data_IF_523038141881
#
_entry.id   IF_523038141881
#
_cell.length_a   1.000
_cell.length_b   1.000
_cell.length_c   1.000
_cell.angle_alpha   90.00
_cell.angle_beta   90.00
_cell.angle_gamma   90.00
#
_symmetry.space_group_name_H-M   'P 1'
#
loop_
_entity.id
_entity.type
_entity.pdbx_description
1 polymer ?
#
# COMPACT_ATOMS: atom_id res chain seq x y z
N UNK A 1 -40.26 20.47 -45.59
CA UNK A 1 -39.49 19.18 -45.10
C UNK A 1 -38.35 20.24 -44.99
N UNK A 2 -38.42 19.96 -43.13
CA UNK A 2 -37.22 20.59 -42.75
C UNK A 2 -35.94 19.46 -42.22
N UNK A 3 -34.85 19.10 -42.57
CA UNK A 3 -34.00 18.61 -42.33
C UNK A 3 -33.54 18.23 -40.82
N UNK A 4 -33.48 17.04 -40.17
CA UNK A 4 -33.53 16.82 -38.67
C UNK A 4 -31.95 16.95 -38.33
N UNK A 5 -32.13 17.63 -37.27
CA UNK A 5 -30.44 18.26 -36.47
C UNK A 5 -29.79 17.26 -36.12
N UNK A 6 -28.73 16.53 -36.39
CA UNK A 6 -28.14 15.38 -35.31
C UNK A 6 -27.31 15.93 -34.18
N UNK A 7 -27.85 15.18 -33.05
CA UNK A 7 -27.50 15.76 -31.72
C UNK A 7 -26.13 16.20 -31.89
N UNK A 8 -25.49 17.27 -31.59
CA UNK A 8 -24.35 17.29 -31.10
C UNK A 8 -23.58 16.69 -29.93
N UNK A 9 -22.83 16.09 -30.24
CA UNK A 9 -21.91 15.87 -28.93
C UNK A 9 -21.40 16.73 -28.48
N UNK A 10 -21.44 16.88 -26.95
CA UNK A 10 -20.97 17.67 -26.14
C UNK A 10 -19.43 17.02 -26.40
N UNK A 11 -18.43 18.24 -26.08
CA UNK A 11 -17.69 17.55 -25.44
C UNK A 11 -17.56 16.70 -24.08
N UNK A 12 -16.67 15.73 -24.37
CA UNK A 12 -16.31 15.19 -23.31
C UNK A 12 -15.15 15.82 -22.57
N UNK A 13 -15.93 16.41 -20.96
CA UNK A 13 -15.10 16.94 -20.40
C UNK A 13 -14.02 16.25 -20.06
N UNK A 14 -12.91 16.92 -20.54
CA UNK A 14 -11.79 16.36 -19.84
C UNK A 14 -11.35 16.17 -18.42
N UNK A 15 -11.66 15.31 -17.76
CA UNK A 15 -11.64 15.46 -16.47
C UNK A 15 -9.78 14.88 -16.16
N UNK A 16 -9.29 15.58 -15.31
CA UNK A 16 -8.10 15.46 -14.91
C UNK A 16 -7.99 14.56 -13.84
N UNK A 17 -7.66 13.72 -13.58
CA UNK A 17 -7.53 12.86 -12.17
C UNK A 17 -6.19 13.24 -11.42
N UNK A 18 -6.40 13.14 -9.90
CA UNK A 18 -5.00 13.17 -9.26
C UNK A 18 -4.96 12.00 -8.42
N UNK A 19 -3.34 11.86 -8.35
CA UNK A 19 -3.58 10.73 -6.62
C UNK A 19 -3.93 11.73 -5.33
N UNK A 20 -3.58 10.75 -4.36
CA UNK A 20 -3.47 11.66 -2.76
C UNK A 20 -2.55 12.69 -2.68
N UNK A 21 -1.43 12.36 -2.92
CA UNK A 21 -0.25 12.45 -2.95
C UNK A 21 -0.01 13.98 -3.48
N UNK A 22 -1.03 13.80 -4.40
CA UNK A 22 -0.77 15.14 -5.69
C UNK A 22 0.40 15.16 -6.88
N UNK A 23 1.24 14.24 -6.60
CA UNK A 23 2.56 14.14 -7.18
C UNK A 23 2.34 13.22 -9.11
N UNK A 24 1.02 12.57 -8.37
CA UNK A 24 0.94 11.97 -9.69
C UNK A 24 -0.67 12.41 -10.55
N UNK A 25 -0.96 12.58 -12.11
CA UNK A 25 -1.64 13.20 -12.69
C UNK A 25 -2.02 12.33 -14.25
N UNK A 26 -3.00 12.28 -14.40
CA UNK A 26 -3.43 11.73 -15.63
C UNK A 26 -4.77 12.77 -16.00
N UNK A 27 -4.72 12.66 -17.54
CA UNK A 27 -6.01 13.09 -18.49
C UNK A 27 -6.27 11.80 -19.44
N UNK A 28 -7.26 10.96 -19.21
CA UNK A 28 -7.66 9.63 -19.36
C UNK A 28 -8.32 10.52 -20.40
N UNK A 29 -8.34 9.75 -22.05
CA UNK A 29 -9.35 10.07 -23.06
C UNK A 29 -10.80 9.71 -22.63
N UNK A 30 -11.42 8.99 -21.99
CA UNK A 30 -11.97 8.80 -21.45
C UNK A 30 -12.42 8.19 -20.37
N UNK A 31 -13.57 8.37 -19.04
CA UNK A 31 -13.97 7.61 -17.85
C UNK A 31 -14.98 7.16 -17.57
N UNK A 32 -15.17 6.01 -17.60
CA UNK A 32 -16.29 5.16 -17.09
C UNK A 32 -16.21 4.20 -16.03
N UNK A 33 -17.37 4.06 -15.42
CA UNK A 33 -17.73 3.69 -13.92
C UNK A 33 -18.52 2.73 -14.33
N UNK A 34 -18.09 1.51 -14.69
CA UNK A 34 -18.74 0.07 -14.49
C UNK A 34 -19.31 -0.54 -13.13
N UNK A 35 -20.33 -1.01 -13.41
CA UNK A 35 -21.40 -1.25 -12.42
C UNK A 35 -21.56 -3.10 -11.92
N UNK A 36 -20.40 -3.66 -12.93
CA UNK A 36 -20.44 -5.35 -12.73
C UNK A 36 -19.73 -5.34 -13.44
N UNK A 37 -18.84 -6.48 -13.38
CA UNK A 37 -17.43 -7.26 -14.33
C UNK A 37 -18.03 -7.52 -15.75
N UNK A 38 -19.70 -7.62 -16.24
CA UNK A 38 -20.23 -7.37 -17.64
C UNK A 38 -19.46 -6.19 -18.26
N UNK A 39 -19.79 -5.30 -17.53
CA UNK A 39 -19.50 -3.84 -17.64
C UNK A 39 -17.98 -3.62 -17.78
N UNK A 40 -17.08 -3.78 -16.60
CA UNK A 40 -15.75 -4.13 -17.07
C UNK A 40 -15.14 -4.89 -18.24
N UNK A 41 -16.04 -5.92 -18.36
CA UNK A 41 -15.39 -6.77 -20.11
C UNK A 41 -15.80 -6.02 -21.25
N UNK A 42 -16.45 -5.53 -21.35
CA UNK A 42 -17.09 -4.73 -22.14
C UNK A 42 -16.22 -3.65 -22.53
N UNK A 43 -15.80 -2.54 -21.31
CA UNK A 43 -14.84 -1.40 -21.49
C UNK A 43 -13.22 -2.12 -22.09
N UNK A 44 -12.97 -3.70 -21.30
CA UNK A 44 -11.58 -3.79 -21.88
C UNK A 44 -11.64 -4.17 -23.72
N UNK A 45 -12.69 -4.92 -24.39
CA UNK A 45 -13.16 -5.53 -25.52
C UNK A 45 -13.07 -4.00 -26.18
N UNK A 46 -13.89 -3.04 -25.85
CA UNK A 46 -13.77 -1.54 -26.63
C UNK A 46 -12.67 -1.05 -26.52
N UNK A 47 -11.73 -0.85 -25.92
CA UNK A 47 -10.50 -0.19 -25.51
C UNK A 47 -9.57 -1.20 -26.32
N UNK A 48 -9.81 -2.47 -26.61
CA UNK A 48 -9.21 -3.31 -27.61
C UNK A 48 -9.25 -3.06 -29.39
N UNK A 49 -10.63 -3.05 -29.28
CA UNK A 49 -11.30 -2.30 -30.67
C UNK A 49 -11.22 -0.94 -31.20
N UNK A 50 -10.87 -0.22 -30.20
CA UNK A 50 -10.50 1.49 -30.57
C UNK A 50 -8.46 1.54 -30.32
N UNK A 51 -7.99 0.33 -29.91
CA UNK A 51 -6.34 0.25 -29.96
C UNK A 51 -6.25 0.77 -28.65
N UNK A 52 -6.70 1.09 -27.57
CA UNK A 52 -6.76 1.95 -26.67
C UNK A 52 -6.09 1.27 -25.34
N UNK A 53 -5.30 1.79 -24.27
CA UNK A 53 -5.15 0.97 -23.17
C UNK A 53 -6.25 1.27 -22.27
N UNK A 54 -6.34 0.38 -20.93
CA UNK A 54 -7.48 0.77 -20.11
C UNK A 54 -6.75 0.21 -18.98
N UNK A 55 -7.19 1.04 -17.66
CA UNK A 55 -6.86 1.05 -16.09
C UNK A 55 -7.78 1.07 -15.45
N UNK A 56 -7.70 0.30 -14.15
CA UNK A 56 -8.50 0.79 -13.22
C UNK A 56 -8.05 0.98 -12.03
N UNK A 57 -8.47 2.19 -11.69
CA UNK A 57 -7.89 2.98 -10.32
C UNK A 57 -8.73 2.23 -9.54
N UNK A 58 -8.06 2.36 -8.03
CA UNK A 58 -8.57 3.10 -7.08
C UNK A 58 -8.42 4.25 -5.88
N UNK A 59 -8.32 3.97 -4.63
CA UNK A 59 -8.68 5.63 -4.07
C UNK A 59 -7.32 6.90 -4.36
N UNK A 60 -6.40 6.37 -4.69
CA UNK A 60 -5.64 6.62 -5.64
C UNK A 60 -4.40 6.90 -4.60
N UNK A 61 -4.27 5.94 -3.54
CA UNK A 61 -3.36 6.39 -2.47
C UNK A 61 -1.70 6.03 -2.51
N UNK A 62 -1.55 5.25 -4.06
CA UNK A 62 -0.16 4.76 -4.36
C UNK A 62 0.54 6.10 -5.12
N UNK A 63 1.55 6.51 -4.95
CA UNK A 63 2.62 7.62 -5.33
C UNK A 63 3.34 7.10 -6.43
N UNK A 64 3.49 6.16 -6.67
CA UNK A 64 3.94 5.84 -8.01
C UNK A 64 2.65 6.15 -9.94
N UNK A 65 3.16 6.08 -10.95
CA UNK A 65 2.14 5.96 -11.81
C UNK A 65 1.46 4.74 -11.84
N UNK A 66 1.60 3.76 -10.76
CA UNK A 66 0.73 2.55 -11.43
C UNK A 66 -0.67 2.48 -11.41
N UNK A 67 -1.45 3.80 -11.14
CA UNK A 67 -3.06 4.46 -11.35
C UNK A 67 -3.16 4.71 -12.70
N UNK A 68 -2.28 5.77 -13.18
CA UNK A 68 -2.24 6.71 -14.40
C UNK A 68 -2.85 5.89 -15.26
N UNK A 69 -3.78 6.41 -16.22
CA UNK A 69 -4.51 5.90 -17.28
C UNK A 69 -4.27 7.16 -18.35
N UNK A 70 -4.41 6.60 -19.53
CA UNK A 70 -3.97 7.82 -20.87
C UNK A 70 -4.92 7.83 -21.50
N UNK A 71 -5.40 5.58 -21.89
CA UNK A 71 -6.50 5.78 -22.70
C UNK A 71 -8.23 6.24 -21.93
N UNK A 72 -8.24 4.64 -21.47
CA UNK A 72 -9.83 4.43 -20.86
C UNK A 72 -9.18 4.38 -19.16
N UNK A 73 -9.82 5.32 -18.69
CA UNK A 73 -10.23 4.86 -17.26
C UNK A 73 -11.11 4.55 -16.59
N UNK A 74 -10.95 3.74 -15.93
CA UNK A 74 -12.43 3.20 -14.98
C UNK A 74 -12.21 3.35 -13.67
N UNK A 75 -13.61 3.68 -13.28
CA UNK A 75 -13.53 4.04 -11.34
C UNK A 75 -14.22 2.71 -10.99
N UNK A 76 -13.82 2.11 -9.85
CA UNK A 76 -14.68 1.18 -8.99
C UNK A 76 -15.89 1.55 -7.85
N UNK A 77 -16.80 2.75 -8.59
CA UNK A 77 -17.21 3.18 -7.75
C UNK A 77 -18.38 2.37 -7.24
N UNK A 78 -18.83 1.75 -8.43
CA UNK A 78 -20.06 1.06 -8.12
C UNK A 78 -19.93 -0.40 -7.91
N UNK A 79 -18.54 -0.86 -7.96
CA UNK A 79 -18.07 -2.55 -7.95
C UNK A 79 -17.50 -1.89 -6.42
N UNK A 80 -18.72 -2.44 -5.47
CA UNK A 80 -18.66 -2.25 -3.72
C UNK A 80 -19.54 -3.28 -2.93
N UNK A 81 -20.17 -4.26 -4.01
CA UNK A 81 -21.17 -5.14 -3.10
C UNK A 81 -20.20 -6.23 -2.53
N UNK A 82 -21.40 -6.57 -1.41
CA UNK A 82 -20.42 -7.94 -0.91
C UNK A 82 -21.35 -9.18 -1.65
N UNK A 83 -20.80 -9.95 -2.21
CA UNK A 83 -20.97 -10.49 -2.83
C UNK A 83 -21.65 -12.20 -2.10
N UNK A 84 -20.90 -12.73 -1.02
CA UNK A 84 -20.85 -13.79 -0.29
C UNK A 84 -20.13 -13.98 1.08
N UNK A 85 -21.04 -14.27 2.13
CA UNK A 85 -20.59 -14.28 3.53
C UNK A 85 -20.36 -15.77 3.74
N UNK A 86 -19.69 -16.78 4.26
CA UNK A 86 -19.40 -17.47 4.25
C UNK A 86 -18.74 -17.83 5.85
N UNK A 87 -19.57 -17.79 6.53
CA UNK A 87 -18.91 -17.56 8.64
C UNK A 87 -18.41 -19.18 8.52
N UNK A 88 -18.73 -20.10 7.88
CA UNK A 88 -18.60 -21.41 8.12
C UNK A 88 -16.99 -21.75 7.79
N UNK A 89 -16.61 -21.39 6.43
CA UNK A 89 -15.54 -21.31 5.78
C UNK A 89 -14.85 -19.92 6.27
N UNK A 90 -15.29 -19.14 6.57
CA UNK A 90 -14.62 -17.78 7.06
C UNK A 90 -13.90 -17.31 5.72
N UNK A 91 -14.79 -17.12 4.14
CA UNK A 91 -14.38 -16.97 2.83
C UNK A 91 -15.45 -16.27 2.85
N UNK A 92 -15.14 -14.54 2.34
CA UNK A 92 -16.05 -13.26 2.12
C UNK A 92 -15.23 -13.15 0.68
N UNK A 93 -16.19 -13.01 -0.07
CA UNK A 93 -16.31 -12.37 -1.49
C UNK A 93 -16.74 -11.20 -1.62
N UNK A 94 -16.31 -10.09 -1.99
CA UNK A 94 -16.09 -8.77 -2.36
C UNK A 94 -15.78 -8.47 -3.70
N UNK A 95 -16.32 -6.95 -3.91
CA UNK A 95 -16.01 -6.53 -5.34
C UNK A 95 -14.68 -5.55 -5.23
N UNK A 96 -14.06 -5.78 -5.79
CA UNK A 96 -12.23 -4.59 -6.16
C UNK A 96 -12.90 -3.11 -5.67
N UNK A 97 -13.91 -2.57 -6.10
CA UNK A 97 -13.63 -1.58 -5.71
C UNK A 97 -14.36 -1.00 -4.22
N UNK A 98 -14.44 -2.13 -3.02
CA UNK A 98 -15.17 -1.87 -1.85
C UNK A 98 -14.07 -1.41 -1.29
N UNK A 99 -14.22 -0.42 -0.45
CA UNK A 99 -13.19 0.35 0.63
C UNK A 99 -12.57 -0.32 1.86
N UNK A 100 -11.20 -0.94 2.50
CA UNK A 100 -11.14 -1.76 3.08
C UNK A 100 -12.04 -1.41 4.59
N UNK A 101 -11.90 -0.21 4.71
CA UNK A 101 -12.82 0.48 6.00
C UNK A 101 -13.78 -0.06 5.88
N UNK A 102 -15.10 -0.57 4.83
CA UNK A 102 -16.36 -0.82 4.76
C UNK A 102 -16.21 -2.18 4.75
N UNK A 103 -15.29 -3.22 4.39
CA UNK A 103 -14.88 -4.90 4.29
C UNK A 103 -14.83 -4.75 5.86
N UNK A 104 -13.95 -4.24 6.18
CA UNK A 104 -13.41 -4.17 8.20
C UNK A 104 -14.83 -4.04 9.04
N UNK A 105 -15.59 -3.01 8.53
CA UNK A 105 -17.19 -3.07 9.42
C UNK A 105 -17.83 -4.19 9.22
N UNK A 106 -17.98 -4.65 7.57
CA UNK A 106 -18.53 -6.09 7.34
C UNK A 106 -18.29 -6.86 7.83
N UNK A 107 -16.80 -7.15 8.21
CA UNK A 107 -16.34 -8.12 8.72
C UNK A 107 -16.77 -8.39 10.18
N UNK A 108 -16.39 -7.25 10.87
CA UNK A 108 -16.79 -7.33 12.38
C UNK A 108 -18.09 -7.57 12.65
N UNK A 109 -18.99 -7.32 11.65
CA UNK A 109 -20.53 -7.39 11.96
C UNK A 109 -20.86 -8.70 11.86
N UNK A 110 -19.89 -9.86 11.10
CA UNK A 110 -20.22 -11.30 10.78
C UNK A 110 -19.23 -12.06 12.21
N UNK A 111 -18.58 -11.46 12.82
CA UNK A 111 -17.43 -12.11 13.89
C UNK A 111 -16.20 -12.25 13.18
N UNK A 112 -15.83 -12.00 12.56
CA UNK A 112 -14.87 -11.94 11.24
C UNK A 112 -13.52 -10.76 11.56
N UNK A 113 -12.65 -11.24 10.88
CA UNK A 113 -11.21 -9.66 10.57
C UNK A 113 -10.94 -10.19 9.77
N UNK A 114 -9.71 -9.47 9.32
CA UNK A 114 -8.66 -9.62 8.24
C UNK A 114 -7.57 -10.14 9.61
N UNK A 115 -6.60 -11.10 8.87
CA UNK A 115 -5.49 -11.49 10.02
C UNK A 115 -4.58 -10.06 10.42
N UNK A 116 -3.90 -9.62 9.39
CA UNK A 116 -2.85 -8.57 9.25
C UNK A 116 -3.62 -7.56 8.38
N UNK A 117 -3.08 -5.97 8.28
CA UNK A 117 -3.22 -5.15 7.79
C UNK A 117 -2.41 -3.97 7.36
N UNK A 118 -1.93 -3.04 6.87
CA UNK A 118 -1.35 -1.43 6.46
C UNK A 118 -2.11 -0.59 7.43
N UNK A 119 -1.29 0.29 7.94
CA UNK A 119 -1.75 1.30 8.95
C UNK A 119 -2.97 2.36 8.49
N UNK A 120 -3.25 2.19 7.06
CA UNK A 120 -4.73 2.79 5.99
C UNK A 120 -5.65 1.97 5.57
N UNK A 121 -6.66 2.56 5.94
CA UNK A 121 -7.84 1.79 4.81
C UNK A 121 -8.89 2.76 4.26
N UNK A 122 -8.47 3.52 3.87
CA UNK A 122 -9.32 3.97 2.62
C UNK A 122 -8.56 3.81 1.03
N UNK A 123 -8.29 2.76 1.02
CA UNK A 123 -8.11 2.05 -0.11
C UNK A 123 -8.72 1.32 -0.35
N UNK A 124 -9.46 1.43 -2.04
CA UNK A 124 -10.12 -0.26 -2.21
C UNK A 124 -9.84 -1.90 -2.15
N UNK A 125 -10.57 -2.47 -1.69
CA UNK A 125 -9.51 -4.00 -2.00
C UNK A 125 -8.70 -4.21 -2.79
N UNK A 126 -9.27 -3.99 -4.39
CA UNK A 126 -8.10 -4.70 -5.21
C UNK A 126 -6.59 -3.40 -4.95
N UNK A 127 -6.90 -2.31 -5.50
CA UNK A 127 -6.27 -1.25 -5.18
C UNK A 127 -4.92 -1.42 -4.25
N UNK A 128 -5.49 -1.75 -2.95
CA UNK A 128 -4.52 -2.58 -2.21
C UNK A 128 -3.65 -3.47 -2.08
N UNK A 129 -4.47 -4.53 -3.13
CA UNK A 129 -3.77 -5.79 -3.31
C UNK A 129 -3.01 -5.91 -3.99
N UNK A 130 -3.10 -4.93 -5.45
CA UNK A 130 -2.62 -4.46 -6.29
C UNK A 130 -1.01 -4.09 -6.15
N UNK A 131 -1.08 -3.24 -4.81
CA UNK A 131 0.59 -3.02 -4.40
C UNK A 131 1.31 -3.85 -4.06
N UNK A 132 1.00 -5.00 -3.58
CA UNK A 132 1.44 -5.60 -2.28
C UNK A 132 1.15 -5.08 -1.07
N UNK A 133 0.00 -4.59 -0.59
CA UNK A 133 -0.10 -3.61 0.65
C UNK A 133 0.05 -4.63 2.04
N UNK A 134 0.88 -4.18 2.86
CA UNK A 134 1.29 -5.27 3.86
C UNK A 134 1.52 -3.93 5.39
N UNK A 135 1.41 -4.56 6.31
CA UNK A 135 1.64 -4.33 7.57
C UNK A 135 2.77 -4.88 8.22
N UNK A 136 2.98 -5.50 9.59
CA UNK A 136 3.95 -6.08 10.47
C UNK A 136 3.12 -7.36 10.91
N UNK A 137 3.92 -8.36 11.06
CA UNK A 137 4.20 -9.63 11.62
C UNK A 137 4.71 -10.67 11.49
N UNK A 138 5.00 -11.34 12.75
CA UNK A 138 6.11 -12.53 12.79
C UNK A 138 5.59 -13.48 11.93
N UNK A 139 4.09 -13.99 12.28
CA UNK A 139 3.51 -15.21 11.57
C UNK A 139 2.72 -15.26 10.70
N UNK A 140 2.10 -13.58 10.13
CA UNK A 140 1.22 -13.53 9.39
C UNK A 140 1.67 -12.14 8.24
N UNK A 141 1.60 -12.38 7.48
CA UNK A 141 2.08 -12.06 5.95
C UNK A 141 1.42 -10.77 5.34
N UNK A 142 1.27 -9.65 4.58
CA UNK A 142 0.66 -9.12 4.44
C UNK A 142 -0.95 -8.93 3.44
N UNK A 143 -1.81 -8.01 2.40
CA UNK A 143 -2.82 -8.92 2.18
C UNK A 143 -2.91 -9.75 1.03
N UNK A 144 -1.64 -10.10 0.52
CA UNK A 144 -1.86 -11.23 -1.43
C UNK A 144 -2.03 -12.39 -0.24
N UNK A 145 -1.39 -12.73 1.03
CA UNK A 145 -1.46 -14.08 1.78
C UNK A 145 -2.75 -14.98 2.10
N UNK A 146 -3.96 -13.74 2.31
CA UNK A 146 -4.97 -13.58 2.57
C UNK A 146 -5.74 -13.89 1.38
N UNK A 147 -5.54 -13.96 0.47
CA UNK A 147 -6.52 -14.19 -0.29
C UNK A 147 -6.43 -15.30 -0.80
N UNK A 148 -8.35 -15.73 -1.25
CA UNK A 148 -8.68 -17.45 -1.47
C UNK A 148 -8.85 -17.13 -3.15
N UNK A 149 -8.80 -16.01 -3.83
CA UNK A 149 -9.41 -16.79 -5.05
C UNK A 149 -9.71 -15.14 -5.59
N UNK A 150 -9.24 -14.75 -6.90
CA UNK A 150 -9.64 -13.70 -7.39
C UNK A 150 -10.17 -13.82 -8.78
N UNK A 151 -11.32 -12.72 -9.42
CA UNK A 151 -11.85 -12.75 -10.97
C UNK A 151 -11.84 -11.80 -10.97
N UNK A 152 -10.90 -12.10 -12.36
CA UNK A 152 -10.47 -10.95 -13.30
C UNK A 152 -10.86 -10.78 -14.74
N UNK A 153 -10.85 -9.61 -15.09
CA UNK A 153 -10.93 -9.55 -16.73
C UNK A 153 -9.88 -9.20 -16.73
N UNK A 154 -9.50 -10.32 -18.19
CA UNK A 154 -8.47 -10.10 -19.09
C UNK A 154 -8.42 -9.07 -20.53
N UNK A 155 -7.65 -9.35 -20.79
CA UNK A 155 -7.16 -8.32 -22.34
C UNK A 155 -8.11 -8.66 -23.26
N UNK A 156 -8.18 -9.55 -23.59
CA UNK A 156 -9.23 -9.79 -24.44
C UNK A 156 -10.91 -9.99 -24.06
N UNK A 157 -11.35 -9.59 -23.02
CA UNK A 157 -12.50 -9.41 -22.25
C UNK A 157 -12.97 -10.34 -21.58
N UNK A 158 -12.14 -11.54 -21.51
CA UNK A 158 -12.63 -12.72 -20.50
C UNK A 158 -12.54 -12.46 -19.36
N UNK A 159 -13.86 -13.00 -18.81
CA UNK A 159 -13.55 -13.42 -17.15
C UNK A 159 -13.44 -14.95 -16.56
N UNK A 160 -12.56 -14.82 -15.39
CA UNK A 160 -11.81 -15.87 -15.65
C UNK A 160 -11.81 -15.61 -13.69
N UNK A 161 -12.02 -16.55 -13.47
CA UNK A 161 -11.31 -16.77 -11.87
C UNK A 161 -10.41 -17.85 -11.64
N UNK A 162 -9.33 -17.53 -10.33
CA UNK A 162 -8.00 -17.78 -10.49
C UNK A 162 -8.43 -18.33 -8.79
N UNK A 163 -7.58 -19.06 -8.34
CA UNK A 163 -7.03 -19.75 -6.99
C UNK A 163 -5.88 -20.62 -6.72
N UNK A 164 -5.50 -21.05 -5.63
CA UNK A 164 -4.51 -22.36 -5.67
C UNK A 164 -4.69 -23.32 -6.60
N UNK A 165 -6.17 -23.94 -6.70
CA UNK A 165 -6.68 -24.93 -7.60
C UNK A 165 -6.91 -24.83 -8.40
N UNK A 166 -7.14 -23.13 -9.00
CA UNK A 166 -7.33 -23.27 -10.22
C UNK A 166 -6.35 -22.28 -10.85
N UNK A 167 -5.98 -22.46 -12.11
CA UNK A 167 -5.33 -21.67 -12.61
C UNK A 167 -3.95 -20.90 -11.27
N UNK A 168 -3.18 -21.77 -10.54
CA UNK A 168 -2.53 -21.58 -9.78
C UNK A 168 -1.31 -20.46 -9.89
N UNK A 169 -0.63 -20.46 -11.03
CA UNK A 169 0.41 -19.33 -11.59
C UNK A 169 -0.44 -18.14 -12.01
N UNK A 170 -1.72 -18.38 -12.57
CA UNK A 170 -2.39 -16.66 -12.47
C UNK A 170 -2.78 -16.34 -11.21
N UNK A 171 -3.12 -16.96 -10.09
CA UNK A 171 -3.54 -16.76 -8.60
C UNK A 171 -2.07 -16.30 -8.13
N UNK A 172 -1.21 -16.83 -8.58
CA UNK A 172 0.14 -16.21 -7.33
C UNK A 172 1.06 -14.78 -8.39
N UNK A 173 0.86 -15.09 -9.65
CA UNK A 173 1.18 -13.52 -9.91
C UNK A 173 -0.04 -12.26 -9.94
N UNK A 174 -1.35 -12.73 -9.99
CA UNK A 174 -2.64 -11.89 -9.99
C UNK A 174 -2.79 -11.24 -8.19
N UNK A 175 -2.30 -11.87 -7.52
CA UNK A 175 -2.58 -11.38 -5.95
C UNK A 175 -1.69 -9.83 -5.35
N UNK A 176 -0.85 -9.91 -6.48
CA UNK A 176 0.57 -8.55 -6.69
C UNK A 176 0.63 -7.70 -7.90
N UNK A 177 0.16 -8.08 -8.99
CA UNK A 177 0.64 -8.16 -10.03
C UNK A 177 0.39 -6.29 -10.58
N UNK A 178 0.12 -5.24 -10.14
CA UNK A 178 0.33 -4.15 -10.20
C UNK A 178 -0.73 -3.96 -11.34
N UNK A 179 -1.81 -4.92 -11.73
CA UNK A 179 -2.97 -4.54 -12.47
C UNK A 179 -2.43 -4.92 -14.16
N UNK A 180 -1.23 -5.36 -14.24
CA UNK A 180 -0.71 -6.12 -15.52
C UNK A 180 -1.50 -7.21 -15.87
N UNK A 181 -1.74 -8.25 -15.15
CA UNK A 181 -2.34 -9.17 -15.74
C UNK A 181 -4.06 -8.98 -16.33
N UNK A 182 -4.70 -8.60 -15.81
CA UNK A 182 -6.32 -7.98 -15.95
C UNK A 182 -6.72 -7.02 -14.86
N UNK A 183 -7.57 -6.74 -15.16
CA UNK A 183 -8.79 -5.75 -14.26
C UNK A 183 -9.16 -6.95 -13.12
N UNK A 184 -8.80 -6.61 -11.93
CA UNK A 184 -9.98 -7.01 -10.50
C UNK A 184 -10.86 -6.61 -10.40
N UNK A 185 -12.32 -7.50 -10.41
CA UNK A 185 -13.24 -7.13 -10.52
C UNK A 185 -13.91 -7.50 -8.87
N UNK A 186 -13.38 -9.34 -8.59
CA UNK A 186 -13.81 -9.64 -6.98
C UNK A 186 -12.61 -10.15 -6.82
N UNK A 187 -13.04 -10.13 -5.11
CA UNK A 187 -11.47 -10.43 -3.99
C UNK A 187 -12.26 -11.94 -3.28
N UNK A 188 -11.87 -12.93 -3.39
CA UNK A 188 -12.45 -13.86 -2.34
C UNK A 188 -11.50 -13.79 -1.21
N UNK A 189 -11.58 -13.21 0.36
CA UNK A 189 -10.75 -13.40 1.49
C UNK A 189 -10.65 -14.40 2.07
N UNK A 190 -10.05 -14.72 2.83
CA UNK A 190 -9.63 -15.55 3.83
C UNK A 190 -9.38 -15.13 5.21
N UNK A 191 -10.44 -15.46 5.83
CA UNK A 191 -11.01 -14.42 7.05
C UNK A 191 -10.39 -15.09 8.35
N UNK A 192 -10.32 -14.48 9.08
CA UNK A 192 -10.03 -15.47 10.72
C UNK A 192 -10.83 -15.13 11.91
N UNK A 193 -11.80 -15.41 12.88
CA UNK A 193 -12.36 -15.15 13.75
C UNK A 193 -12.22 -13.58 14.06
N UNK A 194 -13.30 -12.76 14.65
CA UNK A 194 -12.70 -11.20 15.43
C UNK A 194 -12.03 -11.55 16.51
N UNK A 195 -11.11 -10.92 16.48
CA UNK A 195 -9.96 -10.48 17.74
C UNK A 195 -9.83 -8.88 18.28
N UNK A 196 -9.54 -9.26 19.29
CA UNK A 196 -8.92 -8.05 19.75
C UNK A 196 -7.38 -8.27 20.05
N UNK A 197 -6.50 -7.03 19.33
CA UNK A 197 -5.15 -6.15 19.86
C UNK A 197 -5.43 -5.44 21.23
N UNK A 198 -4.18 -5.90 21.88
CA UNK A 198 -3.68 -5.13 22.97
C UNK A 198 -2.23 -4.59 22.10
N UNK A 199 -2.28 -3.13 22.11
CA UNK A 199 -1.47 -1.97 21.56
C UNK A 199 -0.65 -1.17 22.98
N UNK A 200 0.74 -1.54 22.69
CA UNK A 200 1.75 -0.92 23.72
C UNK A 200 2.59 -0.54 22.87
N UNK A 201 2.31 1.15 22.83
CA UNK A 201 3.17 2.33 22.08
C UNK A 201 3.97 2.73 23.08
N UNK A 202 5.59 2.70 23.07
CA UNK A 202 6.60 2.87 24.02
C UNK A 202 7.43 3.68 23.18
N UNK A 203 7.79 5.10 24.04
CA UNK A 203 9.21 5.79 23.38
C UNK A 203 10.13 4.58 23.87
N UNK A 204 11.43 4.79 23.14
CA UNK A 204 12.60 4.32 23.60
C UNK A 204 13.68 4.83 22.98
N UNK A 205 15.32 4.83 23.04
CA UNK A 205 15.90 5.40 22.83
C UNK A 205 16.31 4.07 21.56
N UNK A 206 17.19 5.11 20.29
CA UNK A 206 17.74 4.23 19.41
C UNK A 206 18.70 2.99 19.58
N UNK A 207 19.57 2.73 20.10
CA UNK A 207 20.46 2.06 20.84
C UNK A 207 19.40 0.95 21.58
N UNK A 208 18.94 0.97 22.41
CA UNK A 208 17.67 0.05 23.03
C UNK A 208 16.71 0.09 22.13
N UNK A 209 16.09 0.07 21.01
CA UNK A 209 15.52 -0.13 20.15
C UNK A 209 16.32 -1.28 19.20
N UNK A 210 17.72 -0.99 18.31
CA UNK A 210 18.57 -1.70 17.86
C UNK A 210 18.90 -2.81 19.06
N UNK A 211 18.99 -2.84 19.75
CA UNK A 211 19.49 -4.03 20.18
C UNK A 211 18.38 -5.00 21.21
N UNK A 212 17.00 -4.91 20.93
CA UNK A 212 16.14 -5.35 21.30
C UNK A 212 15.02 -5.58 19.71
N UNK A 213 15.64 -5.42 18.62
CA UNK A 213 14.87 -5.65 17.51
C UNK A 213 14.06 -7.16 17.33
N UNK A 214 15.16 -7.29 17.25
CA UNK A 214 14.93 -9.11 17.29
C UNK A 214 14.19 -9.89 18.21
N UNK A 215 14.36 -9.23 19.67
CA UNK A 215 13.76 -9.71 20.60
C UNK A 215 11.84 -9.64 20.47
N UNK A 216 11.90 -8.13 20.16
CA UNK A 216 10.39 -7.51 20.19
C UNK A 216 9.91 -8.25 18.77
N UNK A 217 10.51 -8.75 17.63
CA UNK A 217 9.90 -9.19 16.41
C UNK A 217 9.44 -10.33 16.85
N UNK A 218 10.43 -11.29 17.88
CA UNK A 218 10.04 -12.28 17.91
C UNK A 218 9.26 -12.84 19.20
N UNK A 219 8.59 -12.31 20.23
CA UNK A 219 7.67 -11.58 21.11
C UNK A 219 6.71 -11.35 21.17
N UNK A 220 6.08 -10.48 19.79
CA UNK A 220 5.24 -10.05 19.54
C UNK A 220 4.52 -10.24 18.20
N UNK A 221 3.17 -10.58 17.93
CA UNK A 221 2.45 -10.86 16.87
C UNK A 221 3.03 -9.81 15.58
N UNK A 222 2.65 -8.50 16.23
CA UNK A 222 3.25 -7.37 15.46
C UNK A 222 4.44 -6.67 16.01
N UNK A 223 4.96 -5.74 15.40
CA UNK A 223 5.95 -5.03 15.69
C UNK A 223 6.34 -4.61 14.62
N UNK A 224 6.28 -2.95 15.35
CA UNK A 224 6.73 -2.11 14.38
C UNK A 224 7.95 -0.44 15.23
N UNK A 225 8.60 -0.08 14.48
CA UNK A 225 9.24 1.20 15.06
C UNK A 225 8.87 2.03 14.12
N UNK A 226 9.14 3.72 14.50
CA UNK A 226 9.08 5.16 14.26
C UNK A 226 10.60 5.45 14.74
N UNK A 227 11.70 5.87 14.21
CA UNK A 227 12.93 6.76 14.40
C UNK A 227 12.62 8.10 13.80
N UNK A 228 12.86 8.96 14.95
CA UNK A 228 12.97 10.45 14.54
C UNK A 228 14.31 11.15 13.96
N UNK A 229 14.44 11.32 12.68
CA UNK A 229 15.57 11.44 12.36
C UNK A 229 16.39 12.83 12.87
N UNK A 230 17.55 13.19 13.39
CA UNK A 230 18.70 14.30 14.05
C UNK A 230 18.23 14.16 15.91
N UNK A 231 17.60 13.09 15.50
CA UNK A 231 17.57 12.62 17.25
C UNK A 231 17.95 11.09 17.95
N UNK A 232 17.92 10.70 18.99
CA UNK A 232 17.79 9.41 19.75
C UNK A 232 16.36 8.87 19.88
N UNK A 233 15.56 9.17 19.65
CA UNK A 233 13.74 8.98 19.78
C UNK A 233 13.51 8.18 18.90
N UNK A 234 13.08 6.85 19.07
CA UNK A 234 11.62 6.32 18.75
C UNK A 234 10.76 5.64 19.21
N UNK A 235 9.50 5.60 19.09
CA UNK A 235 8.18 5.01 18.95
C UNK A 235 8.22 3.58 18.89
N UNK A 236 8.42 2.50 19.42
CA UNK A 236 7.55 1.62 19.39
C UNK A 236 6.46 1.06 19.48
N UNK A 237 5.90 -0.34 18.47
CA UNK A 237 4.69 -0.04 18.63
C UNK A 237 4.62 -1.78 18.69
N UNK A 238 3.64 -2.49 19.67
CA UNK A 238 3.89 -3.96 19.91
C UNK A 238 1.95 -4.48 19.73
N UNK A 239 1.98 -4.88 19.26
CA UNK A 239 0.65 -5.54 19.38
C UNK A 239 0.44 -7.01 19.29
N UNK A 240 -0.27 -7.43 20.26
CA UNK A 240 -0.82 -9.18 20.35
C UNK A 240 -2.08 -9.30 20.79
N UNK A 241 -2.62 -10.23 20.27
CA UNK A 241 -3.92 -10.85 20.52
C UNK A 241 -4.28 -10.93 21.78
N UNK A 242 -5.47 -10.57 22.40
CA UNK A 242 -5.77 -10.47 24.02
C UNK A 242 -7.11 -11.47 24.20
N UNK A 243 -7.47 -11.98 24.77
CA UNK A 243 -9.03 -12.20 25.35
C UNK A 243 -9.25 -10.96 26.39
N UNK A 244 -10.85 -10.98 26.12
CA UNK A 244 -11.14 -10.22 27.64
C UNK A 244 -12.30 -8.88 26.78
N UNK A 245 -12.80 -7.94 27.33
CA UNK A 245 -13.77 -6.80 27.27
C UNK A 245 -12.22 -5.57 26.93
N UNK A 246 -12.77 -5.08 25.32
CA UNK A 246 -12.02 -3.74 24.79
C UNK A 246 -11.94 -2.76 25.67
N UNK A 247 -10.70 -2.21 25.77
CA UNK A 247 -10.73 -1.18 26.81
C UNK A 247 -9.96 -0.16 25.30
N UNK A 248 -10.70 0.41 25.15
CA UNK A 248 -10.34 1.30 23.83
C UNK A 248 -9.51 2.85 25.00
N UNK A 249 -8.88 3.59 23.67
CA UNK A 249 -7.96 4.88 24.49
C UNK A 249 -9.68 5.77 24.75
N UNK A 250 -9.61 6.62 25.65
CA UNK A 250 -10.70 7.64 26.38
C UNK A 250 -11.32 8.03 24.55
N UNK A 251 -12.12 8.93 24.42
CA UNK A 251 -12.51 9.60 23.56
C UNK A 251 -11.34 10.67 22.96
N UNK A 252 -11.69 11.64 23.79
CA UNK A 252 -11.02 12.65 24.09
C UNK A 252 -9.61 12.07 23.87
N UNK A 253 -8.38 11.04 25.05
CA UNK A 253 -7.44 10.92 24.54
C UNK A 253 -6.88 10.64 23.01
N UNK A 254 -8.04 9.79 22.02
CA UNK A 254 -7.66 9.90 20.89
C UNK A 254 -7.85 10.83 20.24
N UNK A 255 -9.27 11.19 20.50
CA UNK A 255 -8.87 12.92 19.88
C UNK A 255 -7.65 13.67 19.67
N UNK A 256 -7.29 14.25 21.19
CA UNK A 256 -5.93 14.42 20.99
C UNK A 256 -4.43 13.74 20.52
N UNK A 257 -4.17 12.67 21.17
CA UNK A 257 -3.45 12.18 20.72
C UNK A 257 -3.21 12.00 18.64
N UNK A 258 -4.00 11.47 18.50
CA UNK A 258 -4.41 10.30 16.94
C UNK A 258 -4.90 11.64 15.66
N UNK A 259 -5.91 12.59 16.25
CA UNK A 259 -6.47 13.18 15.39
C UNK A 259 -5.64 14.93 15.25
N UNK A 260 -5.63 15.69 16.62
CA UNK A 260 -4.84 17.01 16.68
C UNK A 260 -3.48 17.19 17.12
N UNK A 261 -2.82 16.27 17.69
CA UNK A 261 -0.88 16.37 17.62
C UNK A 261 -0.48 15.38 16.26
N UNK A 262 -1.27 14.26 15.70
CA UNK A 262 -0.67 13.54 14.68
C UNK A 262 -1.12 14.15 13.75
N UNK A 263 -2.17 15.02 13.28
CA UNK A 263 -2.39 15.14 11.98
C UNK A 263 -2.71 16.98 12.10
N UNK A 264 -3.06 17.40 12.93
CA UNK A 264 -3.46 19.03 12.94
C UNK A 264 -2.01 19.99 13.64
N UNK A 265 -1.41 19.41 14.50
CA UNK A 265 0.00 20.15 15.11
C UNK A 265 1.22 19.39 14.37
N UNK A 266 0.93 18.23 13.96
CA UNK A 266 2.08 17.73 13.18
C UNK A 266 1.88 18.52 11.43
N UNK A 267 1.25 18.40 10.71
CA UNK A 267 0.95 19.07 9.74
C UNK A 267 1.19 21.07 9.46
N UNK A 268 1.18 21.74 11.08
CA UNK A 268 1.78 22.84 11.17
C UNK A 268 3.02 22.73 10.90
N UNK A 269 3.53 22.08 11.80
CA UNK A 269 4.86 21.75 11.98
C UNK A 269 5.96 21.62 10.89
N UNK A 270 4.78 20.69 9.82
CA UNK A 270 5.51 20.57 8.70
C UNK A 270 5.52 21.78 7.31
N UNK A 271 4.53 22.41 7.97
CA UNK A 271 4.50 23.72 7.21
C UNK A 271 5.96 24.49 7.29
N UNK A 272 5.69 24.69 8.95
CA UNK A 272 6.73 25.86 9.50
C UNK A 272 8.42 24.70 9.16
N UNK A 273 8.89 23.86 8.86
CA UNK A 273 10.04 23.38 8.28
C UNK A 273 10.05 23.31 6.72
N UNK A 274 8.84 23.38 5.99
CA UNK A 274 8.87 23.49 4.64
C UNK A 274 9.56 24.66 4.18
N UNK A 275 9.17 25.60 5.02
CA UNK A 275 9.51 27.02 5.36
C UNK A 275 10.84 27.52 5.33
N UNK A 276 11.35 26.83 6.33
CA UNK A 276 12.97 27.01 7.43
C UNK A 276 13.32 25.73 7.81
N UNK A 277 14.11 24.91 6.62
CA UNK A 277 14.33 23.51 7.15
C UNK A 277 15.59 23.40 8.27
N UNK A 278 16.01 24.70 8.42
CA UNK A 278 17.21 24.35 9.70
C UNK A 278 16.60 24.10 10.73
N UNK A 279 15.15 24.72 10.95
CA UNK A 279 14.71 24.83 12.30
C UNK A 279 14.03 22.72 12.51
N UNK A 280 14.40 22.34 11.62
CA UNK A 280 13.74 20.30 11.79
C UNK A 280 14.25 19.57 12.40
N UNK A 281 16.23 19.73 12.82
CA UNK A 281 16.28 19.20 14.12
C UNK A 281 16.24 19.30 15.42
N UNK A 282 15.58 20.94 15.75
CA UNK A 282 15.15 21.02 17.32
C UNK A 282 13.21 20.55 17.05
N UNK A 283 12.87 20.75 15.72
CA UNK A 283 11.50 20.49 16.06
C UNK A 283 11.01 18.97 16.38
N UNK A 284 11.27 17.75 15.84
CA UNK A 284 11.85 16.63 15.68
C UNK A 284 12.09 15.90 17.28
N UNK A 285 13.50 16.41 17.75
CA UNK A 285 13.95 16.60 18.77
C UNK A 285 12.51 17.14 19.98
N UNK A 286 11.83 18.13 20.11
CA UNK A 286 10.40 18.01 20.85
C UNK A 286 9.49 17.05 20.63
N UNK A 287 9.42 17.24 19.38
CA UNK A 287 8.36 16.07 18.95
C UNK A 287 8.50 14.89 19.58
N UNK A 288 10.00 14.21 18.87
CA UNK A 288 10.53 12.82 19.91
C UNK A 288 10.16 13.02 21.60
N UNK A 289 10.54 14.05 22.47
CA UNK A 289 10.14 14.21 23.56
C UNK A 289 8.80 14.35 24.34
N UNK A 290 7.79 14.98 23.30
CA UNK A 290 6.45 14.91 23.76
C UNK A 290 5.64 13.70 23.60
N UNK A 291 6.59 12.33 22.64
CA UNK A 291 6.03 11.18 22.55
C UNK A 291 5.62 10.47 24.16
N UNK A 292 4.19 9.96 24.28
CA UNK A 292 4.01 9.21 25.28
C UNK A 292 3.65 7.91 25.13
N UNK A 293 4.10 7.13 26.18
CA UNK A 293 3.88 5.75 26.68
C UNK A 293 2.09 5.42 26.66
N UNK A 294 1.39 4.49 25.91
CA UNK A 294 0.23 4.48 25.91
C UNK A 294 -0.06 2.53 25.47
N UNK A 295 -1.35 2.46 26.53
CA UNK A 295 -1.86 0.76 26.24
C UNK A 295 -2.90 0.73 26.20
N UNK A 296 -3.68 0.43 24.99
CA UNK A 296 -5.28 -0.08 24.81
C UNK A 296 -5.97 -1.12 24.26
N UNK A 297 -6.64 -1.70 24.32
CA UNK A 297 -6.92 -2.76 23.80
C UNK A 297 -8.54 -1.87 22.66
N UNK A 298 -8.34 -2.76 21.82
CA UNK A 298 -9.85 -2.63 20.43
C UNK A 298 -9.51 -3.43 19.63
N UNK A 299 -10.57 -3.78 18.52
CA UNK A 299 -10.87 -4.36 17.66
C UNK A 299 -10.10 -4.10 16.63
N UNK A 300 -9.37 -5.73 16.24
CA UNK A 300 -8.00 -5.81 15.23
C UNK A 300 -7.76 -4.64 14.38
N UNK A 301 -8.76 -4.16 13.53
CA UNK A 301 -8.55 -3.33 12.50
C UNK A 301 -8.27 -2.12 12.94
N UNK A 302 -8.63 -1.44 14.28
CA UNK A 302 -8.78 0.08 14.88
C UNK A 302 -7.37 -0.18 15.30
N UNK A 303 -6.45 -1.01 16.12
CA UNK A 303 -5.38 -1.00 16.59
C UNK A 303 -4.33 -0.76 14.93
N UNK A 304 -4.86 -1.66 14.01
CA UNK A 304 -4.07 -1.93 12.65
C UNK A 304 -3.71 -0.38 11.96
N UNK A 305 -5.03 0.51 11.85
CA UNK A 305 -5.54 1.78 11.28
C UNK A 305 -5.23 2.79 12.31
N UNK A 306 -4.64 4.03 11.28
CA UNK A 306 -4.75 5.56 12.02
C UNK A 306 -5.24 6.48 11.23
N UNK A 307 -6.27 7.47 11.34
CA UNK A 307 -5.95 8.32 10.59
C UNK A 307 -5.02 8.96 9.74
N UNK A 308 -4.84 9.39 8.36
CA UNK A 308 -3.54 10.77 7.96
C UNK A 308 -4.12 11.19 7.45
N UNK A 309 -4.15 12.22 7.84
CA UNK A 309 -4.42 13.65 6.84
C UNK A 309 -3.15 14.70 6.46
N UNK A 310 -2.16 14.39 7.10
CA UNK A 310 -0.93 15.12 6.51
C UNK A 310 -0.35 14.31 5.37
N UNK A 311 -0.42 15.22 4.02
CA UNK A 311 -0.07 14.96 2.92
C UNK A 311 1.42 14.55 2.80
N UNK A 312 1.72 13.32 2.06
CA UNK A 312 3.39 13.36 1.88
C UNK A 312 3.81 12.45 0.71
N UNK A 313 4.88 12.26 0.37
CA UNK A 313 5.67 11.38 -0.37
C UNK A 313 6.72 10.21 0.08
N UNK A 314 6.21 8.97 -0.21
CA UNK A 314 6.64 8.24 0.52
C UNK A 314 7.96 7.27 -0.38
N UNK A 315 9.00 6.57 -0.48
CA UNK A 315 10.07 5.75 -0.70
C UNK A 315 9.81 4.63 0.40
N UNK A 316 9.73 3.00 -0.20
CA UNK A 316 9.79 2.13 0.74
C UNK A 316 10.78 0.86 0.04
N UNK A 317 11.48 0.15 1.01
CA UNK A 317 12.24 -0.99 0.44
C UNK A 317 12.15 -2.15 1.37
N UNK A 318 11.82 -3.65 0.43
CA UNK A 318 11.88 -4.52 1.09
C UNK A 318 13.33 -4.80 1.43
N UNK A 319 13.99 -5.29 2.35
CA UNK A 319 15.48 -6.25 2.44
C UNK A 319 15.19 -7.31 3.33
N UNK A 320 16.53 -7.95 3.31
CA UNK A 320 16.57 -9.24 3.73
C UNK A 320 16.65 -9.33 5.22
N UNK A 321 16.11 -9.81 6.10
CA UNK A 321 15.61 -9.46 7.82
C UNK A 321 17.20 -9.14 8.04
N UNK A 322 17.98 -9.92 8.15
CA UNK A 322 19.42 -10.18 8.47
C UNK A 322 20.48 -8.11 8.16
N UNK A 323 19.96 -8.14 7.02
CA UNK A 323 20.41 -6.66 7.06
C UNK A 323 20.13 -5.40 7.45
N UNK A 324 18.49 -5.80 8.06
CA UNK A 324 17.86 -4.08 9.13
C UNK A 324 18.99 -3.89 9.64
N UNK A 325 19.65 -3.83 10.36
CA UNK A 325 20.21 -3.52 12.00
C UNK A 325 21.61 -2.56 10.88
N UNK A 326 22.38 -3.43 10.83
CA UNK A 326 23.21 -2.80 9.37
C UNK A 326 23.00 -1.35 8.30
N UNK A 327 21.66 -1.92 8.08
CA UNK A 327 21.27 -0.88 6.87
C UNK A 327 20.93 0.40 7.90
N UNK A 328 19.91 0.45 9.10
CA UNK A 328 19.34 1.25 10.03
C UNK A 328 20.78 2.21 10.40
N UNK A 329 22.15 1.64 10.68
CA UNK A 329 23.32 2.25 11.21
C UNK A 329 23.59 2.98 10.18
N UNK A 330 23.86 2.48 9.00
CA UNK A 330 24.04 3.41 7.28
C UNK A 330 23.29 4.51 7.20
N UNK A 331 22.36 4.32 7.38
CA UNK A 331 20.81 5.17 6.69
C UNK A 331 21.30 6.33 7.76
N UNK A 332 21.60 6.35 9.49
CA UNK A 332 21.62 7.18 10.15
C UNK A 332 22.79 7.95 10.12
N UNK A 333 23.96 7.66 9.62
CA UNK A 333 25.54 7.79 9.08
C UNK A 333 25.08 9.07 7.54
N UNK A 334 24.48 8.67 6.99
CA UNK A 334 23.65 9.22 5.99
C UNK A 334 23.23 10.54 6.16
N UNK A 335 22.52 10.84 7.31
CA UNK A 335 21.81 11.17 7.64
C UNK A 335 22.37 12.49 8.28
N UNK A 336 23.40 12.03 9.02
CA UNK A 336 25.14 13.27 9.54
C UNK A 336 25.71 13.41 8.48
N UNK A 337 26.12 12.60 7.55
CA UNK A 337 26.76 12.91 6.37
C UNK A 337 26.63 14.42 5.29
N UNK A 338 24.92 13.85 4.89
CA UNK A 338 24.34 15.10 3.62
C UNK A 338 23.29 15.93 4.31
N UNK A 339 23.53 16.47 5.58
CA UNK A 339 22.96 17.11 6.19
C UNK A 339 21.10 17.15 5.46
N UNK A 340 20.37 16.00 5.48
CA UNK A 340 18.74 16.01 4.93
C UNK A 340 18.14 16.72 6.39
N UNK A 341 17.83 17.48 5.96
CA UNK A 341 16.29 17.80 6.97
C UNK A 341 15.02 17.31 6.48
N UNK A 342 14.88 15.88 7.53
CA UNK A 342 13.76 15.45 7.25
C UNK A 342 12.90 15.61 8.16
N UNK A 343 11.51 16.12 8.23
CA UNK A 343 10.90 15.75 9.37
C UNK A 343 9.48 14.92 9.99
N UNK A 344 9.66 13.75 8.65
CA UNK A 344 8.73 12.84 8.90
C UNK A 344 9.94 11.68 9.45
N UNK A 345 9.21 10.84 10.44
CA UNK A 345 10.25 9.90 11.11
C UNK A 345 9.90 8.50 9.88
N UNK A 346 11.26 8.21 10.02
CA UNK A 346 11.85 6.29 9.50
C UNK A 346 10.74 5.64 10.08
N UNK A 347 9.74 4.40 9.19
CA UNK A 347 8.88 3.65 9.91
C UNK A 347 9.87 2.09 9.54
N UNK A 348 9.82 0.85 10.38
CA UNK A 348 10.64 -0.19 10.14
C UNK A 348 9.47 -0.95 10.54
N UNK A 349 8.98 -2.21 9.70
CA UNK A 349 8.39 -3.50 9.72
C UNK A 349 9.46 -4.68 9.58
N UNK A 350 8.52 -5.56 9.73
CA UNK A 350 9.16 -7.01 9.51
C UNK A 350 7.32 -7.93 8.93
N UNK A 351 7.93 -8.92 7.97
CA UNK A 351 6.80 -9.75 7.88
C UNK A 351 7.91 -11.05 7.21
N UNK A 352 6.94 -12.29 7.90
CA UNK A 352 7.74 -13.88 7.28
C UNK A 352 7.71 -13.70 5.84
N UNK A 353 7.90 -14.88 5.09
CA UNK A 353 8.37 -15.51 3.60
C UNK A 353 6.55 -15.28 3.42
N UNK A 354 6.34 -14.60 1.87
CA UNK A 354 5.08 -14.79 1.20
C UNK A 354 4.93 -15.57 -0.26
N UNK A 355 4.71 -15.80 -0.79
CA UNK A 355 4.45 -16.84 -1.75
C UNK A 355 3.45 -15.85 -2.95
N UNK A 356 3.47 -15.01 -3.00
CA UNK A 356 2.80 -13.99 -4.42
C UNK A 356 4.07 -13.96 -4.99
N UNK A 357 3.85 -13.84 -6.58
CA UNK A 357 5.43 -13.71 -7.37
C UNK A 357 6.11 -12.38 -7.08
N UNK A 358 5.13 -11.52 -7.04
CA UNK A 358 5.50 -9.90 -7.15
C UNK A 358 5.56 -9.36 -5.42
N UNK A 359 5.32 -10.51 -4.52
CA UNK A 359 5.65 -9.60 -3.51
C UNK A 359 7.12 -9.28 -2.93
N UNK A 360 7.20 -8.53 -2.15
CA UNK A 360 8.34 -7.56 -1.64
C UNK A 360 9.37 -8.77 -1.02
N UNK A 361 8.27 -9.42 0.08
CA UNK A 361 8.57 -10.64 0.64
C UNK A 361 8.58 -11.93 0.58
N UNK A 362 8.52 -11.91 -0.96
CA UNK A 362 8.63 -13.06 -1.61
C UNK A 362 9.77 -13.76 -1.25
N UNK A 363 9.39 -15.42 -0.56
CA UNK A 363 10.48 -16.18 -0.69
C UNK A 363 11.65 -16.00 0.68
N UNK A 364 11.30 -15.12 1.31
CA UNK A 364 12.28 -14.81 2.67
C UNK A 364 11.56 -13.88 3.53
N UNK A 365 12.45 -14.02 4.82
CA UNK A 365 12.24 -12.82 5.94
C UNK A 365 12.53 -12.09 5.48
N UNK A 366 11.78 -10.99 5.70
CA UNK A 366 11.83 -9.54 5.43
C UNK A 366 11.85 -8.33 6.37
N UNK A 367 12.80 -7.13 5.94
CA UNK A 367 12.54 -6.10 6.62
C UNK A 367 11.57 -4.90 5.87
N UNK A 368 10.95 -3.95 5.84
CA UNK A 368 10.94 -3.16 5.57
C UNK A 368 11.16 -1.59 6.33
N UNK A 369 12.19 -0.53 5.56
CA UNK A 369 11.86 0.56 5.97
C UNK A 369 11.22 1.74 4.97
N UNK A 370 10.68 2.47 5.41
CA UNK A 370 9.84 3.33 4.27
C UNK A 370 10.34 4.57 5.25
N UNK A 371 10.74 5.57 4.13
CA UNK A 371 10.81 6.87 4.50
C UNK A 371 10.13 8.13 3.84
N UNK A 372 9.97 9.04 4.48
CA UNK A 372 9.00 10.01 3.68
C UNK A 372 9.28 11.77 3.93
N UNK A 373 8.61 12.66 3.49
CA UNK A 373 9.13 13.54 3.01
C UNK A 373 7.36 14.50 3.06
N UNK A 374 7.31 15.88 3.71
CA UNK A 374 6.05 16.29 3.61
C UNK A 374 5.61 16.99 1.93
N UNK A 375 4.89 16.51 1.04
CA UNK A 375 4.17 16.45 -0.23
C UNK A 375 4.75 17.48 -0.92
N UNK A 376 4.97 19.29 -0.36
CA UNK A 376 5.74 19.91 -1.05
C UNK A 376 7.10 20.29 -0.75
N UNK A 377 8.07 19.43 -0.23
CA UNK A 377 9.30 19.14 -0.04
C UNK A 377 10.47 18.76 -0.95
N UNK A 378 11.41 18.90 -1.31
CA UNK A 378 11.71 18.09 -2.97
C UNK A 378 12.40 16.76 -1.66
N UNK A 379 12.65 15.94 -2.71
CA UNK A 379 12.54 14.85 -1.79
C UNK A 379 13.55 13.42 -3.06
N UNK A 380 13.59 14.52 -4.22
CA UNK A 380 14.87 13.44 -5.10
C UNK A 380 15.88 13.34 -4.60
N UNK A 381 17.01 14.25 -3.92
CA UNK A 381 17.97 13.64 -3.51
C UNK A 381 18.48 12.80 -2.18
N UNK A 382 17.37 13.21 -1.48
CA UNK A 382 16.77 12.03 -0.27
C UNK A 382 16.48 10.79 -0.74
N UNK A 383 15.63 10.63 -1.80
CA UNK A 383 15.03 9.63 -1.84
C UNK A 383 15.97 8.89 -2.78
N UNK A 384 16.87 9.30 -3.62
CA UNK A 384 18.18 8.54 -3.82
C UNK A 384 19.23 8.34 -3.48
N UNK A 385 19.84 8.70 -2.74
CA UNK A 385 20.50 8.43 -1.42
C UNK A 385 20.02 7.48 -0.72
N UNK A 386 18.95 6.77 -0.43
CA UNK A 386 18.06 5.89 0.46
C UNK A 386 17.93 4.79 -0.54
N UNK A 387 17.78 4.93 -1.62
CA UNK A 387 17.33 4.04 -2.80
C UNK A 387 18.65 3.27 -3.09
N UNK A 388 19.78 3.97 -3.56
CA UNK A 388 21.38 3.17 -3.32
C UNK A 388 22.07 2.39 -2.32
N UNK A 389 21.25 3.05 -0.98
CA UNK A 389 21.86 1.88 -0.10
C UNK A 389 21.00 1.20 -0.41
N UNK A 390 19.62 0.90 -0.18
CA UNK A 390 18.82 -0.11 -0.31
C UNK A 390 18.97 -0.90 -1.84
N UNK A 391 19.51 -0.63 -2.55
CA UNK A 391 19.48 -1.26 -4.45
C UNK A 391 20.87 -1.86 -4.24
N UNK A 392 21.81 -1.59 -2.96
CA UNK A 392 23.20 -2.59 -2.87
C UNK A 392 23.34 -3.73 -2.03
N UNK A 393 22.12 -3.77 -1.17
CA UNK A 393 21.74 -5.03 -0.65
C UNK A 393 20.47 -5.92 -1.28
N UNK A 394 20.36 -5.97 -2.37
CA UNK A 394 19.11 -6.27 -3.05
C UNK A 394 17.81 -6.21 -2.48
N UNK A 395 17.27 -4.69 -2.46
CA UNK A 395 16.50 -4.08 -1.84
C UNK A 395 15.42 -4.31 -3.01
N UNK A 396 13.61 -4.39 -2.54
CA UNK A 396 12.88 -5.10 -3.14
C UNK A 396 12.24 -3.53 -3.12
N UNK A 397 12.14 -2.28 -4.17
CA UNK A 397 10.79 -1.76 -3.94
C UNK A 397 9.35 -1.54 -3.28
N UNK A 398 8.76 -1.23 -2.86
CA UNK A 398 7.36 -1.43 -2.49
C UNK A 398 6.71 -0.51 -3.94
N UNK A 399 5.90 -1.11 -4.86
CA UNK A 399 5.20 -1.21 -5.98
C UNK A 399 4.05 0.14 -5.71
N UNK A 400 4.11 0.63 -5.24
CA UNK A 400 2.67 1.94 -4.26
C UNK A 400 4.04 2.83 -3.92
N UNK A 401 5.10 3.05 -3.71
CA UNK A 401 5.74 3.96 -3.70
C UNK A 401 7.00 4.15 -3.72
N UNK A 402 7.49 5.73 -4.08
CA UNK A 402 8.05 6.13 -5.12
C UNK A 402 9.72 5.10 -5.17
N UNK A 403 10.36 5.28 -6.36
CA UNK A 403 10.75 4.73 -6.61
C UNK A 403 11.77 4.92 -8.37
N UNK A 404 12.89 4.43 -8.35
CA UNK A 404 13.22 4.75 -9.75
C UNK A 404 14.03 3.25 -10.46
N UNK A 405 13.21 2.04 -9.73
CA UNK A 405 14.32 1.09 -10.36
C UNK A 405 13.36 0.20 -11.56
N UNK A 406 13.74 0.16 -12.77
CA UNK A 406 13.17 -0.97 -13.97
C UNK A 406 13.78 -1.86 -14.20
N UNK A 407 12.76 -2.94 -15.16
CA UNK A 407 12.97 -4.16 -15.22
C UNK A 407 14.34 -4.65 -15.15
N UNK A 408 15.18 -3.95 -15.53
CA UNK A 408 17.00 -4.37 -15.36
C UNK A 408 17.38 -5.11 -14.14
N UNK A 409 16.83 -4.26 -12.98
CA UNK A 409 16.85 -4.01 -11.65
C UNK A 409 16.30 -4.89 -10.94
N UNK A 410 14.63 -5.12 -11.57
CA UNK A 410 13.89 -6.22 -10.77
C UNK A 410 13.57 -7.17 -11.24
N UNK A 411 14.24 -7.61 -12.29
CA UNK A 411 14.84 -8.70 -12.13
C UNK A 411 15.74 -9.38 -11.71
N UNK A 412 16.43 -9.27 -11.51
CA UNK A 412 17.71 -9.18 -10.16
C UNK A 412 17.38 -9.43 -9.07
N UNK A 413 15.89 -8.68 -8.42
CA UNK A 413 15.77 -9.12 -7.43
C UNK A 413 14.37 -9.75 -6.47
N UNK A 414 13.80 -9.37 -7.73
CA UNK A 414 12.28 -10.56 -7.90
C UNK A 414 12.71 -12.05 -8.46
N UNK A 415 12.84 -13.28 -7.79
CA UNK A 415 12.82 -14.65 -8.11
C UNK A 415 11.96 -14.72 -9.26
N UNK A 416 10.33 -14.37 -9.34
CA UNK A 416 9.50 -14.90 -10.48
C UNK A 416 9.14 -14.15 -10.97
N UNK A 417 10.29 -12.83 -11.35
CA UNK A 417 10.09 -11.76 -12.80
C UNK A 417 9.90 -12.24 -13.77
N UNK A 418 11.03 -13.27 -14.44
CA UNK A 418 11.04 -13.61 -15.75
C UNK A 418 9.69 -14.25 -16.29
N UNK A 419 8.90 -15.34 -15.06
CA UNK A 419 7.72 -15.89 -15.34
C UNK A 419 6.50 -14.88 -15.24
N UNK A 420 6.59 -13.99 -14.49
CA UNK A 420 5.58 -13.20 -14.34
C UNK A 420 5.26 -12.04 -15.72
N UNK A 421 6.76 -12.08 -16.26
CA UNK A 421 6.90 -11.47 -17.59
C UNK A 421 6.17 -12.09 -18.40
N UNK A 422 6.44 -13.21 -18.77
CA UNK A 422 5.83 -14.22 -20.05
C UNK A 422 4.49 -14.55 -19.90
N UNK A 423 3.90 -14.76 -18.43
CA UNK A 423 2.77 -14.84 -18.38
C UNK A 423 1.68 -13.44 -18.60
N UNK A 424 2.44 -12.33 -18.42
CA UNK A 424 1.97 -11.19 -18.68
C UNK A 424 1.70 -10.92 -20.49
N UNK A 425 2.80 -11.64 -20.87
CA UNK A 425 3.07 -11.45 -22.49
C UNK A 425 1.75 -12.30 -22.96
N UNK A 426 1.57 -13.36 -22.70
CA UNK A 426 1.03 -14.73 -23.08
C UNK A 426 -0.67 -13.69 -22.92
N UNK A 427 -1.02 -13.13 -21.63
CA UNK A 427 -2.42 -12.57 -21.57
C UNK A 427 -2.89 -11.40 -22.13
N UNK A 428 -1.63 -10.67 -22.22
CA UNK A 428 -1.75 -8.76 -22.82
C UNK A 428 -1.21 -8.74 -23.98
N UNK A 429 -0.83 -9.49 -25.17
CA UNK A 429 0.70 -8.94 -26.15
C UNK A 429 0.09 -7.64 -26.55
N UNK A 430 -0.29 -7.20 -26.93
CA UNK A 430 -1.40 -5.92 -27.26
C UNK A 430 -0.87 -4.40 -26.03
N UNK A 431 -0.72 -4.89 -24.97
CA UNK A 431 -0.33 -4.17 -23.57
C UNK A 431 -1.21 -3.74 -23.79
N UNK A 432 -2.68 -3.92 -23.46
CA UNK A 432 -3.81 -2.98 -23.47
C UNK A 432 -3.87 -3.08 -22.01
N UNK A 433 -3.44 -3.43 -21.21
CA UNK A 433 -3.11 -2.87 -19.28
C UNK A 433 -1.98 -2.12 -19.24
N UNK A 434 -1.19 -1.52 -19.92
CA UNK A 434 0.26 -0.77 -19.85
C UNK A 434 0.30 0.33 -19.51
N UNK A 435 0.81 1.57 -18.93
CA UNK A 435 0.98 2.92 -18.68
C UNK A 435 2.34 2.55 -18.50
N UNK A 436 2.91 3.81 -18.75
CA UNK A 436 4.49 4.50 -18.50
C UNK A 436 4.97 4.15 -17.24
N UNK A 437 4.74 3.60 -16.46
CA UNK A 437 5.31 3.11 -15.02
C UNK A 437 5.12 1.29 -15.21
N UNK A 438 4.60 0.50 -15.79
CA UNK A 438 4.34 -0.48 -16.22
C UNK A 438 5.42 -0.63 -17.39
N UNK A 439 5.30 -0.24 -18.09
CA UNK A 439 5.90 -0.13 -19.17
C UNK A 439 7.96 -0.11 -18.67
N UNK A 440 8.53 0.98 -17.54
CA UNK A 440 9.38 1.35 -16.83
C UNK A 440 10.05 -0.02 -16.23
N UNK A 441 8.90 -0.65 -15.24
CA UNK A 441 9.00 -1.65 -14.52
C UNK A 441 8.86 -3.26 -14.63
N UNK A 442 8.61 -3.46 -15.88
CA UNK A 442 8.56 -4.60 -16.44
C UNK A 442 8.70 -5.28 -17.97
N UNK A 443 9.34 -3.46 -18.56
CA UNK A 443 9.55 -3.54 -20.50
C UNK A 443 8.15 -3.33 -20.83
N UNK A 444 8.56 -2.94 -22.26
CA UNK A 444 7.56 -3.19 -23.18
C UNK A 444 7.26 -4.40 -23.94
#
# INVERSE_FOLDING_TARGET
>A
MFPARSPSRSPASTQTWRNWAGNQRAVPQRVLAPRDTGEVAAAVRAAADEGRTVRMIGTGHSFTGAAVAEGILLRPDRLRAVRSVDTASRLVTVEAGLPLHALNRILDEHGLALANMGDIQQQTVAGALQTATHGTGRDVAGLASQVAALELVLADGSVVTCSRDERPDLFDAARAGVGALGIVTAVTWRTVPGFLLRAQEQPMRWDEVLARTDEFAEANEHFEFYWFPHTDGCLTKRNNRVEGPARPLPKLRYWLDDQFLSNTVFGALNRVTHRVPAVTPRLNAVSARALGARTYTDTSYKVFTSPRTVRFKEQEYAIPREMLLPTLRELRALFDKRDWRISFPIEVRVLPPEDAWLSMAYDRPTAFIAVHVYHRDRHEEYFQGVEELMTAIGGRPHWGKLHTRDAAYLETVYPRFGDFVALRDELDPDRRFANPYTRRVFGD
#
